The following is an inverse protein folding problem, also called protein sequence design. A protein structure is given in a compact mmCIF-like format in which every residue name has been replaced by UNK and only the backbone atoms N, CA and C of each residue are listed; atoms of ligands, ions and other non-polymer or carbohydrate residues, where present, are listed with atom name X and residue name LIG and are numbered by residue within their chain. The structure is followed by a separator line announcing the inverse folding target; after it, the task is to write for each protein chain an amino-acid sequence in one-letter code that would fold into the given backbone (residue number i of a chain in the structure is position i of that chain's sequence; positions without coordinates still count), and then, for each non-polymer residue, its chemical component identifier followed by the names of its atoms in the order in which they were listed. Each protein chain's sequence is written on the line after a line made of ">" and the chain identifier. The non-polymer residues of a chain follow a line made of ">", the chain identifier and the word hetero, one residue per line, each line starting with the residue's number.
data_IF_425342140790
#
_entry.id   IF_425342140790
#
_cell.length_a   1.000
_cell.length_b   1.000
_cell.length_c   1.000
_cell.angle_alpha   90.00
_cell.angle_beta   90.00
_cell.angle_gamma   90.00
#
_symmetry.space_group_name_H-M   'P 1'
#
loop_
_entity.id
_entity.type
_entity.pdbx_description
1 polymer ?
#
# COMPACT_ATOMS: atom_id res chain seq x y z
N UNK A 1 -51.06 51.21 -7.03
CA UNK A 1 -51.55 50.94 -7.99
C UNK A 1 -50.51 51.60 -9.30
N UNK A 2 -50.53 50.59 -10.36
CA UNK A 2 -50.18 50.77 -11.65
C UNK A 2 -49.06 52.16 -11.84
N UNK A 3 -48.17 52.00 -12.50
CA UNK A 3 -47.42 51.16 -13.63
C UNK A 3 -46.37 52.13 -13.83
N UNK A 4 -44.92 52.25 -14.51
CA UNK A 4 -44.57 53.18 -15.32
C UNK A 4 -43.20 52.07 -16.10
N UNK A 5 -42.71 51.69 -17.55
CA UNK A 5 -42.28 51.02 -17.76
C UNK A 5 -40.59 50.97 -18.25
N UNK A 6 -39.40 50.86 -18.43
CA UNK A 6 -38.40 50.47 -19.25
C UNK A 6 -37.52 50.02 -18.55
N UNK A 7 -36.97 48.94 -19.27
CA UNK A 7 -36.93 48.61 -20.93
C UNK A 7 -35.61 48.03 -21.00
N UNK A 8 -34.92 46.70 -21.27
CA UNK A 8 -34.11 45.90 -22.39
C UNK A 8 -33.78 44.59 -22.47
N UNK A 9 -34.42 43.99 -23.51
CA UNK A 9 -33.98 42.84 -23.79
C UNK A 9 -32.09 42.50 -23.78
N UNK A 10 -31.79 40.92 -23.60
CA UNK A 10 -30.72 40.32 -23.74
C UNK A 10 -30.51 39.22 -23.55
N UNK A 11 -31.02 38.47 -24.30
CA UNK A 11 -31.14 36.34 -24.41
C UNK A 11 -29.34 36.27 -23.82
N UNK A 12 -29.16 35.26 -23.53
CA UNK A 12 -27.94 34.28 -23.32
C UNK A 12 -28.05 32.87 -23.06
N UNK A 13 -28.18 32.45 -24.44
CA UNK A 13 -27.79 30.79 -23.95
C UNK A 13 -26.64 30.32 -23.41
N UNK A 14 -27.26 29.86 -21.98
CA UNK A 14 -26.41 28.69 -21.61
C UNK A 14 -25.96 27.38 -21.89
N UNK A 15 -24.55 27.87 -22.79
CA UNK A 15 -24.09 26.49 -23.36
C UNK A 15 -23.79 25.51 -22.08
N UNK A 16 -23.69 23.82 -22.68
CA UNK A 16 -23.18 23.20 -22.11
C UNK A 16 -21.70 23.11 -22.23
N UNK A 17 -21.60 23.64 -20.88
CA UNK A 17 -19.62 23.34 -20.63
C UNK A 17 -19.40 21.75 -20.65
N UNK A 18 -18.63 21.27 -21.43
CA UNK A 18 -17.90 20.48 -21.26
C UNK A 18 -16.88 20.50 -20.46
N UNK A 19 -16.72 19.38 -19.64
CA UNK A 19 -16.09 19.34 -18.46
C UNK A 19 -14.61 18.62 -19.30
N UNK A 20 -13.81 19.24 -19.62
CA UNK A 20 -12.82 18.87 -20.02
C UNK A 20 -12.02 18.20 -18.99
N UNK A 21 -12.17 16.95 -19.16
CA UNK A 21 -10.93 16.26 -18.90
C UNK A 21 -9.39 15.72 -18.54
N UNK A 22 -9.28 16.57 -17.52
CA UNK A 22 -7.57 16.98 -17.11
C UNK A 22 -7.30 15.91 -16.58
N UNK A 23 -6.53 14.84 -17.88
CA UNK A 23 -5.85 13.79 -17.39
C UNK A 23 -4.51 14.38 -17.86
N UNK A 24 -3.49 14.43 -15.98
CA UNK A 24 -2.30 15.47 -15.93
C UNK A 24 -1.65 13.67 -16.29
N UNK A 25 -1.12 14.16 -17.96
CA UNK A 25 0.02 13.60 -17.88
C UNK A 25 0.94 13.27 -17.27
N UNK A 26 1.37 12.43 -16.26
CA UNK A 26 2.22 11.81 -15.43
C UNK A 26 2.71 10.97 -16.17
N UNK A 27 4.28 11.15 -16.40
CA UNK A 27 5.11 9.65 -17.01
C UNK A 27 5.31 8.99 -15.90
N UNK A 28 5.06 7.75 -16.63
CA UNK A 28 4.95 6.52 -15.64
C UNK A 28 6.18 6.85 -14.72
N UNK A 29 6.41 6.07 -13.67
CA UNK A 29 7.47 5.69 -12.99
C UNK A 29 8.55 4.52 -13.44
N UNK A 30 9.76 3.80 -14.04
CA UNK A 30 9.84 2.96 -13.84
C UNK A 30 9.78 2.23 -13.02
N UNK A 31 9.58 0.54 -14.10
CA UNK A 31 9.20 -0.67 -12.72
C UNK A 31 9.77 -1.81 -13.50
N UNK A 32 10.75 -2.85 -13.28
CA UNK A 32 10.08 -2.79 -12.14
C UNK A 32 11.14 -2.21 -11.08
N UNK A 33 11.07 -1.75 -9.89
CA UNK A 33 12.01 -1.37 -8.49
C UNK A 33 12.02 -2.57 -7.92
N UNK A 34 13.57 -2.86 -8.39
CA UNK A 34 14.21 -4.79 -7.47
C UNK A 34 15.10 -3.82 -6.52
N UNK A 35 14.70 -4.23 -5.09
CA UNK A 35 15.25 -4.18 -4.04
C UNK A 35 15.62 -5.37 -3.79
N UNK A 36 17.14 -5.75 -3.68
CA UNK A 36 17.76 -7.11 -2.96
C UNK A 36 17.47 -7.00 -1.70
N UNK A 37 16.86 -7.87 -1.19
CA UNK A 37 17.32 -8.21 0.69
C UNK A 37 15.26 -7.87 0.94
N UNK A 38 14.63 -7.67 0.08
CA UNK A 38 13.19 -7.32 0.50
C UNK A 38 12.16 -8.44 -0.02
N UNK A 39 11.72 -9.42 0.98
CA UNK A 39 11.09 -10.73 0.52
C UNK A 39 9.61 -10.10 0.26
N UNK A 40 8.96 -11.29 -0.37
CA UNK A 40 7.50 -11.02 -1.00
C UNK A 40 6.18 -10.45 0.09
N UNK A 41 5.36 -9.42 -0.07
CA UNK A 41 4.38 -9.30 0.87
C UNK A 41 3.75 -11.22 1.83
N UNK A 42 3.24 -11.47 0.59
CA UNK A 42 2.69 -12.98 0.92
C UNK A 42 3.49 -14.05 1.87
N UNK A 43 5.40 -13.94 2.01
CA UNK A 43 5.88 -14.51 2.35
C UNK A 43 5.85 -14.39 3.84
N UNK A 44 6.21 -15.82 4.70
CA UNK A 44 5.17 -15.83 5.92
C UNK A 44 6.39 -15.96 6.73
N UNK A 45 5.96 -15.72 7.89
CA UNK A 45 7.19 -16.29 9.23
C UNK A 45 5.90 -16.85 10.23
N UNK A 46 6.49 -18.14 10.44
CA UNK A 46 5.23 -19.12 11.63
C UNK A 46 3.76 -19.04 11.12
N UNK A 47 3.60 -19.26 10.00
CA UNK A 47 1.84 -18.83 9.37
C UNK A 47 1.94 -17.42 9.22
N UNK A 48 1.99 -16.45 9.29
CA UNK A 48 1.97 -14.91 9.35
C UNK A 48 2.92 -14.39 8.09
N UNK A 49 1.64 -13.73 7.34
CA UNK A 49 1.99 -12.74 6.45
C UNK A 49 2.75 -11.59 6.65
N UNK A 50 3.24 -10.91 5.60
CA UNK A 50 3.62 -9.59 5.61
C UNK A 50 5.03 -9.12 7.37
N UNK A 51 4.86 -9.99 8.22
CA UNK A 51 5.99 -9.74 9.68
C UNK A 51 7.24 -10.10 9.21
N UNK A 52 7.53 -10.85 8.48
CA UNK A 52 9.23 -10.63 7.48
C UNK A 52 9.50 -9.81 6.85
N UNK A 53 8.41 -9.57 5.97
CA UNK A 53 8.63 -8.01 5.20
C UNK A 53 8.79 -6.75 6.10
N UNK A 54 8.05 -6.90 7.08
CA UNK A 54 8.22 -5.30 7.61
C UNK A 54 9.90 -5.42 8.13
N UNK A 55 10.40 -7.13 8.92
CA UNK A 55 11.77 -6.94 9.33
C UNK A 55 12.73 -6.49 8.35
N UNK A 56 12.45 -6.94 7.05
CA UNK A 56 13.42 -6.75 6.05
C UNK A 56 13.80 -4.65 5.76
N UNK A 57 12.14 -4.20 5.74
CA UNK A 57 12.44 -2.94 5.79
C UNK A 57 12.94 -2.53 6.31
N UNK A 58 12.97 -2.52 8.16
CA UNK A 58 13.61 -2.28 9.36
C UNK A 58 15.27 -2.51 9.07
N UNK A 59 15.99 -3.52 8.76
CA UNK A 59 17.05 -4.13 7.99
C UNK A 59 17.54 -3.41 6.79
N UNK A 60 16.75 -3.06 5.87
CA UNK A 60 17.07 -2.31 4.82
C UNK A 60 17.31 -1.09 5.17
N UNK A 61 16.33 -0.25 5.52
CA UNK A 61 16.45 0.99 6.17
C UNK A 61 17.54 1.41 7.09
N UNK A 62 18.16 0.53 7.93
CA UNK A 62 19.17 0.98 8.63
C UNK A 62 20.22 1.07 7.80
N UNK A 63 20.40 0.16 6.56
CA UNK A 63 21.71 -0.06 6.21
C UNK A 63 21.22 0.87 4.81
N UNK A 64 20.99 1.98 4.79
CA UNK A 64 20.69 3.06 3.49
C UNK A 64 19.86 2.25 2.67
N UNK A 65 19.57 0.93 2.33
CA UNK A 65 19.78 0.07 1.15
C UNK A 65 18.14 0.43 0.52
N UNK A 66 17.10 1.14 1.72
CA UNK A 66 16.05 1.36 0.88
C UNK A 66 15.77 2.59 0.14
N UNK A 67 14.66 2.81 -1.27
CA UNK A 67 14.84 3.52 -1.90
C UNK A 67 14.25 5.05 -1.26
N UNK A 68 14.44 6.27 -1.67
CA UNK A 68 14.36 7.13 -0.80
C UNK A 68 12.99 7.72 -0.70
N UNK A 69 12.07 7.38 -1.63
CA UNK A 69 11.01 7.19 -2.05
C UNK A 69 9.99 6.55 -0.65
N UNK A 70 10.48 5.70 -0.37
CA UNK A 70 9.96 4.69 0.58
C UNK A 70 9.53 4.99 2.03
N UNK A 71 10.85 6.14 2.35
CA UNK A 71 10.92 6.45 3.76
C UNK A 71 9.19 6.92 3.81
N UNK A 72 9.11 7.54 3.98
CA UNK A 72 7.26 8.36 4.34
C UNK A 72 6.16 7.31 4.61
N UNK A 73 6.60 6.09 4.17
CA UNK A 73 5.19 4.68 4.76
C UNK A 73 6.21 4.40 5.23
N UNK A 74 7.15 4.00 5.95
CA UNK A 74 7.94 3.62 7.14
C UNK A 74 7.14 3.44 8.45
N UNK A 75 6.84 2.96 8.93
CA UNK A 75 6.27 2.71 10.55
C UNK A 75 4.98 2.98 10.74
N UNK A 76 4.47 3.24 11.84
CA UNK A 76 2.81 3.31 12.15
C UNK A 76 2.41 4.24 11.65
N UNK A 77 2.54 4.46 10.15
CA UNK A 77 1.85 5.03 9.19
C UNK A 77 0.21 4.68 9.55
N UNK A 78 -0.92 5.24 9.67
CA UNK A 78 -2.00 4.67 9.15
C UNK A 78 -2.68 4.45 8.67
N UNK A 79 -3.08 3.06 8.14
CA UNK A 79 -3.06 2.56 7.21
C UNK A 79 -2.86 1.84 6.47
N UNK A 80 -1.21 2.10 6.61
CA UNK A 80 0.10 1.49 5.88
C UNK A 80 -0.02 -0.15 6.33
N UNK A 81 0.43 -1.01 5.81
CA UNK A 81 0.35 -2.52 5.68
C UNK A 81 1.30 -2.74 7.33
N UNK A 82 2.83 -2.16 7.32
CA UNK A 82 3.80 -2.00 8.61
C UNK A 82 2.48 -1.39 10.28
N UNK A 83 1.76 -0.68 9.84
CA UNK A 83 0.83 0.10 10.82
C UNK A 83 -0.32 -1.09 10.92
N UNK A 84 -0.73 -1.48 10.27
CA UNK A 84 -1.74 -2.63 10.38
C UNK A 84 -0.97 -3.69 10.74
N UNK A 85 -0.06 -3.99 10.98
CA UNK A 85 0.92 -5.62 11.12
C UNK A 85 1.03 -5.09 12.70
N UNK A 86 1.57 -4.30 12.87
CA UNK A 86 1.61 -3.79 14.45
C UNK A 86 0.53 -3.34 14.97
N UNK A 87 -0.57 -2.88 14.66
CA UNK A 87 -2.14 -2.77 15.76
C UNK A 87 -2.84 -4.47 15.78
N UNK A 88 -2.75 -4.94 14.72
CA UNK A 88 -2.68 -6.83 14.43
C UNK A 88 -2.56 -7.55 16.11
N UNK A 89 -0.74 -7.19 15.82
CA UNK A 89 -0.41 -7.80 16.64
C UNK A 89 0.01 -7.35 18.56
N UNK A 90 -0.64 -6.09 18.82
CA UNK A 90 -0.42 -5.19 19.74
C UNK A 90 0.83 -4.74 20.20
N UNK A 91 1.80 -4.35 18.90
CA UNK A 91 3.33 -4.03 19.17
C UNK A 91 3.53 -2.61 19.02
N UNK A 92 4.12 -1.66 19.18
CA UNK A 92 4.94 -0.99 19.28
C UNK A 92 5.89 -1.15 18.30
N UNK A 93 5.60 0.19 16.90
CA UNK A 93 6.60 -0.65 15.69
C UNK A 93 8.02 -0.24 16.46
N UNK A 94 8.42 1.18 17.30
CA UNK A 94 9.74 1.68 17.63
C UNK A 94 10.31 0.19 18.52
N UNK A 95 9.64 -0.16 19.10
CA UNK A 95 10.48 -1.42 20.04
C UNK A 95 10.55 -2.85 19.31
N UNK A 96 9.56 -2.70 18.17
CA UNK A 96 10.19 -3.79 17.14
C UNK A 96 11.12 -3.67 16.73
N UNK A 97 11.26 -1.84 16.10
CA UNK A 97 12.63 -1.69 15.28
C UNK A 97 13.69 -2.08 16.32
N UNK A 98 14.03 -1.25 17.57
CA UNK A 98 14.92 -1.98 17.55
C UNK A 98 15.49 -3.28 18.21
N UNK A 99 14.47 -3.89 18.64
CA UNK A 99 14.59 -5.34 18.63
C UNK A 99 15.25 -6.22 17.59
N UNK A 100 14.53 -6.09 16.53
CA UNK A 100 15.46 -6.02 15.42
C UNK A 100 16.67 -5.83 14.94
N UNK A 101 17.08 -5.01 14.91
CA UNK A 101 18.16 -4.08 15.10
C UNK A 101 19.24 -4.46 15.80
N UNK A 102 18.83 -5.53 16.83
CA UNK A 102 20.09 -6.00 17.50
C UNK A 102 20.69 -7.03 16.76
N UNK A 103 19.99 -7.53 15.82
CA UNK A 103 20.66 -8.42 14.78
C UNK A 103 20.95 -10.15 15.77
N UNK A 104 20.51 -10.71 17.03
CA UNK A 104 20.49 -11.23 17.87
C UNK A 104 19.83 -12.91 17.65
N UNK A 105 18.54 -12.56 16.69
CA UNK A 105 17.87 -13.43 16.79
C UNK A 105 17.23 -13.51 15.08
N UNK A 106 16.69 -14.65 15.05
CA UNK A 106 15.95 -15.06 13.39
C UNK A 106 14.44 -14.42 13.24
N UNK A 107 13.77 -14.24 12.37
CA UNK A 107 12.66 -13.69 12.04
C UNK A 107 11.86 -14.76 13.02
N UNK A 108 11.81 -15.53 12.89
CA UNK A 108 10.59 -16.63 14.23
C UNK A 108 10.81 -16.52 15.33
N UNK A 109 12.20 -15.92 15.88
CA UNK A 109 12.38 -15.94 17.59
C UNK A 109 12.02 -14.46 17.86
N UNK A 110 11.83 -13.63 16.26
CA UNK A 110 11.08 -12.01 16.67
C UNK A 110 9.65 -12.09 16.78
N UNK A 111 9.22 -13.02 16.01
CA UNK A 111 7.95 -13.12 15.83
C UNK A 111 7.42 -13.78 17.06
N UNK A 112 8.05 -14.59 17.57
CA UNK A 112 7.80 -15.08 19.33
C UNK A 112 7.95 -14.02 20.09
N UNK A 113 9.27 -12.84 20.03
CA UNK A 113 9.55 -11.95 21.15
C UNK A 113 8.17 -11.06 20.69
N UNK A 114 7.76 -10.52 19.17
CA UNK A 114 6.42 -9.46 19.24
C UNK A 114 4.81 -10.24 19.64
N UNK A 115 5.10 -11.45 19.82
CA UNK A 115 3.73 -12.40 20.66
C UNK A 115 3.95 -12.39 22.12
N UNK A 116 5.39 -11.82 23.25
CA UNK A 116 5.33 -11.41 23.91
C UNK A 116 5.12 -10.79 24.46
N UNK A 117 5.39 -9.26 23.47
CA UNK A 117 5.63 -7.48 23.73
C UNK A 117 4.37 -7.16 23.77
N UNK A 118 3.12 -7.30 22.71
CA UNK A 118 2.28 -7.22 22.05
C UNK A 118 0.70 -8.24 22.67
N UNK A 119 0.54 -8.93 21.72
CA UNK A 119 -0.57 -10.67 21.55
C UNK A 119 -0.15 -11.48 20.94
N UNK A 120 -0.74 -12.57 21.15
CA UNK A 120 -0.45 -13.85 20.33
C UNK A 120 -1.60 -13.83 20.01
N UNK A 121 -1.90 -13.50 18.59
CA UNK A 121 -3.65 -13.59 18.25
C UNK A 121 -3.93 -15.56 17.95
N UNK A 122 -4.99 -16.17 18.20
CA UNK A 122 -5.00 -17.65 17.77
C UNK A 122 -5.09 -17.96 15.94
N UNK A 123 -5.50 -18.96 15.91
CA UNK A 123 -5.38 -19.44 14.44
C UNK A 123 -5.62 -19.09 13.71
N UNK A 124 -7.16 -18.91 13.87
CA UNK A 124 -8.20 -18.48 13.47
C UNK A 124 -7.98 -16.61 12.84
N UNK A 125 -7.55 -15.83 13.69
CA UNK A 125 -7.06 -14.60 13.94
C UNK A 125 -5.89 -14.25 12.89
N UNK A 126 -4.69 -15.66 12.78
CA UNK A 126 -4.13 -15.29 12.25
C UNK A 126 -4.99 -15.61 10.67
N UNK A 127 -5.73 -17.17 10.28
CA UNK A 127 -6.30 -17.09 9.09
C UNK A 127 -6.75 -15.79 8.56
N UNK A 128 -7.78 -14.80 9.59
CA UNK A 128 -8.62 -13.69 9.23
C UNK A 128 -7.30 -12.98 8.74
N UNK A 129 -6.58 -12.63 9.35
CA UNK A 129 -5.29 -11.68 8.92
C UNK A 129 -4.67 -12.11 7.52
N UNK A 130 -4.19 -13.31 7.40
CA UNK A 130 -3.79 -13.59 6.09
C UNK A 130 -4.46 -13.36 4.98
N UNK A 131 -6.55 -13.86 5.17
CA UNK A 131 -7.19 -13.57 4.13
C UNK A 131 -7.08 -11.96 3.81
N UNK A 132 -7.35 -11.32 4.98
CA UNK A 132 -7.21 -9.76 4.98
C UNK A 132 -6.15 -9.08 4.16
N UNK A 133 -4.67 -9.23 4.28
CA UNK A 133 -3.93 -9.00 3.59
C UNK A 133 -3.69 -9.20 2.30
N UNK A 134 -3.98 -10.61 2.30
CA UNK A 134 -3.36 -11.48 0.87
C UNK A 134 -4.68 -10.89 -0.05
N UNK A 135 -6.06 -10.14 0.34
CA UNK A 135 -6.93 -9.68 -0.59
C UNK A 135 -7.08 -7.66 -0.79
N UNK A 136 -5.95 -7.59 0.23
CA UNK A 136 -6.22 -6.08 0.37
C UNK A 136 -5.92 -5.52 -0.89
N UNK A 137 -6.87 -4.90 -1.34
CA UNK A 137 -7.33 -4.00 -3.05
C UNK A 137 -7.87 -4.70 -3.47
N UNK A 138 -8.86 -5.79 -3.41
CA UNK A 138 -9.86 -6.24 -3.74
C UNK A 138 -11.21 -6.85 -3.43
N UNK A 139 -11.92 -5.24 -4.60
CA UNK A 139 -13.08 -4.97 -4.06
C UNK A 139 -13.26 -4.28 -2.14
N UNK A 140 -12.65 -3.99 -2.18
CA UNK A 140 -12.66 -2.90 -0.86
C UNK A 140 -11.88 -2.03 -0.81
N UNK A 141 -11.79 -1.28 0.50
CA UNK A 141 -11.37 0.59 0.67
C UNK A 141 -10.13 0.85 0.32
N UNK A 142 -9.35 -0.29 -0.49
CA UNK A 142 -8.20 -0.34 -0.84
C UNK A 142 -8.03 -0.53 -2.47
N UNK A 143 -8.73 -0.75 -3.33
CA UNK A 143 -9.44 -0.76 -4.88
C UNK A 143 -8.98 0.49 -5.45
N UNK A 144 -9.27 1.69 -5.08
CA UNK A 144 -8.98 3.15 -5.48
C UNK A 144 -6.87 3.10 -5.65
N UNK A 145 -6.62 2.70 -4.27
CA UNK A 145 -5.42 3.09 -4.14
C UNK A 145 -4.29 1.85 -4.90
N UNK A 146 -5.00 1.12 -5.00
CA UNK A 146 -4.29 -0.20 -6.24
C UNK A 146 -4.34 0.71 -7.64
N UNK A 147 -5.41 0.86 -8.03
CA UNK A 147 -5.65 1.11 -9.34
C UNK A 147 -4.60 2.54 -9.57
N UNK A 148 -4.48 3.37 -8.39
CA UNK A 148 -3.81 4.38 -8.79
C UNK A 148 -1.88 4.42 -9.04
N UNK A 149 -2.08 3.01 -8.22
CA UNK A 149 -0.66 2.23 -8.14
C UNK A 149 -0.09 1.65 -9.37
N UNK A 150 -1.15 1.01 -9.85
CA UNK A 150 -1.10 0.49 -11.33
C UNK A 150 -0.75 2.01 -12.62
N UNK A 151 -1.41 2.66 -12.31
CA UNK A 151 -1.40 3.84 -13.39
C UNK A 151 -0.02 4.48 -13.32
N UNK A 152 0.69 4.82 -11.93
CA UNK A 152 1.99 5.42 -11.52
C UNK A 152 2.90 4.28 -12.41
N UNK A 153 2.55 3.16 -12.63
CA UNK A 153 3.59 2.37 -13.50
C UNK A 153 3.27 2.29 -14.88
N UNK A 154 2.20 2.71 -15.18
CA UNK A 154 1.62 2.77 -16.72
C UNK A 154 1.13 1.42 -16.99
N UNK A 155 0.48 0.83 -16.02
CA UNK A 155 -0.40 -0.65 -16.19
C UNK A 155 -2.26 -0.26 -16.05
N UNK A 156 -3.18 -0.83 -16.59
CA UNK A 156 -4.11 -0.46 -16.24
C UNK A 156 -4.97 -0.91 -15.50
N UNK A 157 -6.01 -0.38 -14.88
CA UNK A 157 -7.07 -1.18 -13.59
C UNK A 157 -7.22 -2.19 -13.92
N UNK A 158 -7.34 -3.88 -13.27
CA UNK A 158 -7.84 -4.92 -12.89
C UNK A 158 -6.41 -6.07 -13.75
N UNK A 159 -4.73 -5.41 -14.16
CA UNK A 159 -3.77 -6.15 -14.41
C UNK A 159 -3.52 -7.15 -12.98
N UNK A 160 -3.84 -6.65 -11.96
CA UNK A 160 -3.68 -7.10 -10.67
C UNK A 160 -4.71 -6.94 -9.93
N UNK A 161 -5.18 -8.10 -9.04
CA UNK A 161 -6.64 -7.90 -8.01
C UNK A 161 -6.33 -7.70 -6.70
N UNK A 162 -4.85 -7.48 -6.33
CA UNK A 162 -4.79 -6.98 -4.88
C UNK A 162 -2.80 -6.04 -4.57
N UNK A 163 -3.03 -5.49 -3.63
CA UNK A 163 -1.84 -4.65 -3.55
C UNK A 163 -0.63 -5.75 -3.52
N UNK A 164 -0.88 -6.96 -2.94
CA UNK A 164 0.55 -7.78 -2.73
C UNK A 164 0.76 -8.12 -4.09
N UNK A 165 -0.15 -8.86 -5.31
CA UNK A 165 0.53 -9.10 -6.54
C UNK A 165 0.86 -7.68 -7.32
N UNK A 166 0.29 -6.29 -7.01
CA UNK A 166 0.79 -5.11 -7.37
C UNK A 166 1.89 -5.08 -7.09
N UNK A 167 2.70 -5.03 -5.33
CA UNK A 167 4.11 -4.98 -5.27
C UNK A 167 4.89 -6.13 -5.64
N UNK A 168 4.62 -7.49 -5.71
CA UNK A 168 5.36 -8.60 -6.66
C UNK A 168 5.96 -8.37 -8.00
N UNK A 169 4.66 -7.79 -8.99
CA UNK A 169 4.75 -6.52 -10.42
C UNK A 169 6.36 -6.03 -9.99
N UNK A 170 5.81 -4.70 -9.19
CA UNK A 170 6.83 -3.92 -8.87
C UNK A 170 8.04 -4.32 -8.65
N UNK A 171 8.17 -5.27 -8.07
CA UNK A 171 9.67 -6.27 -7.71
C UNK A 171 10.32 -6.93 -8.31
N UNK A 172 9.22 -7.17 -9.38
CA UNK A 172 10.03 -8.24 -10.52
C UNK A 172 9.72 -9.54 -9.84
N UNK A 173 9.12 -9.96 -9.09
CA UNK A 173 8.97 -11.50 -8.79
C UNK A 173 7.60 -11.99 -9.72
N UNK A 174 6.72 -11.05 -9.84
CA UNK A 174 5.05 -11.64 -10.42
C UNK A 174 5.41 -10.63 -11.83
N UNK A 175 5.39 -11.89 -12.76
CA UNK A 175 5.47 -11.13 -14.43
C UNK A 175 3.92 -11.11 -15.14
N UNK A 176 3.10 -10.20 -15.08
CA UNK A 176 2.36 -9.50 -16.09
C UNK A 176 2.64 -9.05 -17.73
N UNK A 177 1.81 -10.00 -18.27
CA UNK A 177 1.87 -9.71 -19.62
C UNK A 177 1.28 -8.19 -20.13
N UNK A 178 1.99 -7.46 -20.41
CA UNK A 178 2.10 -6.18 -21.27
C UNK A 178 0.47 -6.49 -21.92
N UNK A 179 -0.62 -6.22 -21.55
CA UNK A 179 -2.12 -6.50 -22.62
C UNK A 179 -1.40 -5.63 -23.69
N UNK A 180 -2.04 -6.60 -24.81
CA UNK A 180 -1.89 -6.36 -26.19
C UNK A 180 -2.85 -5.49 -26.64
#
# INVERSE_FOLDING_TARGET
>A
MALSASGSTCDAQVGCRERQNVFSSVMPLPYPTIIPGLRSPAEQVNGLVYFGRMLDKIRLAAAGKLPEGWQPMRGAVKGAFDGRCCEFLQLDYAALEAETLKGRKSDAELLEWAFAHGRRPSETEIEVWNAFMLKRGWRDAGTQRLNERLAEIGLPPGTVQTMFEFIDVDEGRLKVDAAQ
#
